data_IF_493515472961
#
_entry.id   IF_493515472961
#
_cell.length_a   1.000
_cell.length_b   1.000
_cell.length_c   1.000
_cell.angle_alpha   90.00
_cell.angle_beta   90.00
_cell.angle_gamma   90.00
#
_symmetry.space_group_name_H-M   'P 1'
#
loop_
_entity.id
_entity.type
_entity.pdbx_description
1 polymer ?
#
# COMPACT_ATOMS: atom_id res chain seq x y z
N UNK A 1 -3.15 -5.22 13.84
CA UNK A 1 -2.34 -4.64 12.90
C UNK A 1 -2.60 -3.55 12.47
N UNK A 2 -1.10 -2.56 12.39
CA UNK A 2 -1.03 -1.88 11.90
C UNK A 2 -2.11 -1.25 10.22
N UNK A 3 -2.48 -0.37 10.42
CA UNK A 3 -2.72 0.06 8.71
C UNK A 3 -1.72 0.58 7.67
N UNK A 4 -1.32 -0.41 7.24
CA UNK A 4 -0.13 -0.10 6.29
C UNK A 4 0.22 1.43 5.64
N UNK A 5 0.84 2.38 5.79
CA UNK A 5 0.98 3.37 4.90
C UNK A 5 1.33 3.22 4.04
N UNK A 6 0.83 3.83 2.95
CA UNK A 6 1.26 4.03 1.18
C UNK A 6 3.32 4.90 1.31
N UNK A 7 3.70 3.75 0.51
CA UNK A 7 4.94 3.88 0.08
C UNK A 7 5.06 5.50 -0.97
N UNK A 8 4.21 6.35 -0.50
CA UNK A 8 4.05 7.58 -1.69
C UNK A 8 4.96 8.65 -1.04
N UNK A 9 5.40 8.87 -0.02
CA UNK A 9 5.72 10.21 1.01
C UNK A 9 5.64 9.85 2.25
N UNK A 10 6.02 10.57 2.75
CA UNK A 10 6.18 11.11 4.62
C UNK A 10 4.72 10.78 5.02
N UNK A 11 4.85 10.01 6.40
CA UNK A 11 3.77 10.88 7.41
C UNK A 11 2.95 11.89 7.39
N UNK A 12 2.17 12.09 7.49
CA UNK A 12 1.03 13.69 8.24
C UNK A 12 1.02 13.11 9.42
N UNK A 13 0.50 13.71 10.26
CA UNK A 13 -0.42 14.50 11.71
C UNK A 13 -1.62 12.98 11.53
N UNK A 14 -2.16 13.26 10.31
CA UNK A 14 -3.18 12.08 10.33
C UNK A 14 -2.91 10.84 11.19
N UNK A 15 -1.65 10.41 9.77
CA UNK A 15 -0.74 9.43 10.47
C UNK A 15 -0.34 9.23 12.04
N UNK A 16 -0.01 10.08 12.58
CA UNK A 16 0.80 10.17 13.81
C UNK A 16 -0.81 9.75 14.88
N UNK A 17 -1.74 10.81 14.65
CA UNK A 17 -2.72 10.70 15.17
C UNK A 17 -3.45 8.99 15.40
N UNK A 18 -3.62 8.40 14.21
CA UNK A 18 -4.08 7.24 14.30
C UNK A 18 -3.17 5.96 14.68
N UNK A 19 -1.90 6.48 14.85
CA UNK A 19 -0.74 5.26 14.99
C UNK A 19 -0.88 5.49 16.42
N UNK A 20 -1.08 6.61 16.79
CA UNK A 20 -0.60 6.92 18.48
C UNK A 20 -2.09 6.48 19.30
N UNK A 21 -2.89 6.45 18.61
CA UNK A 21 -4.21 5.96 19.62
C UNK A 21 -4.42 4.29 19.41
N UNK A 22 -3.62 3.63 18.44
CA UNK A 22 -3.47 2.45 18.39
C UNK A 22 -2.39 2.00 19.78
N UNK A 23 -0.97 3.02 19.03
CA UNK A 23 -0.27 2.18 20.27
C UNK A 23 -0.58 2.74 21.52
N UNK A 24 -1.28 3.74 22.35
CA UNK A 24 -1.54 3.61 23.30
C UNK A 24 -2.76 2.35 24.14
N UNK A 25 -3.84 1.72 22.55
CA UNK A 25 -4.37 0.25 23.35
C UNK A 25 -3.73 -0.89 23.22
N UNK A 26 -2.41 -0.73 22.58
CA UNK A 26 -1.45 -2.02 22.43
C UNK A 26 -0.36 -1.71 23.45
N UNK A 27 -0.09 -0.48 24.32
CA UNK A 27 0.65 -0.94 25.14
C UNK A 27 -0.94 -1.07 26.79
N UNK A 28 -1.59 -0.06 26.87
CA UNK A 28 -2.88 -0.44 27.68
C UNK A 28 -2.45 -2.45 28.07
N UNK A 29 -2.98 -3.35 26.87
CA UNK A 29 -3.28 -3.80 26.73
C UNK A 29 -2.08 -5.07 27.56
N UNK A 30 -0.82 -4.80 26.85
CA UNK A 30 0.40 -5.57 27.17
C UNK A 30 0.87 -5.26 29.06
N UNK A 31 -0.01 -3.70 29.22
CA UNK A 31 0.59 -3.61 30.88
C UNK A 31 -0.64 -4.34 31.90
N UNK A 32 -1.41 -4.94 31.03
CA UNK A 32 -2.92 -5.74 31.69
C UNK A 32 -2.23 -7.09 31.32
N UNK A 33 -0.73 -7.67 31.15
CA UNK A 33 -0.41 -9.19 31.16
C UNK A 33 -0.96 -9.77 30.03
N UNK A 34 -1.49 -9.23 28.72
CA UNK A 34 -1.48 -9.93 27.87
C UNK A 34 -0.68 -9.64 26.71
N UNK A 35 -0.30 -10.93 25.84
CA UNK A 35 0.42 -10.88 24.84
C UNK A 35 -0.24 -9.97 23.23
N UNK A 36 0.37 -9.35 23.20
CA UNK A 36 -0.49 -8.38 22.06
C UNK A 36 1.00 -7.79 21.34
N UNK A 37 0.47 -8.10 19.64
CA UNK A 37 0.97 -8.38 18.47
C UNK A 37 1.01 -6.99 17.52
N UNK A 38 1.47 -6.02 17.68
CA UNK A 38 1.03 -4.92 16.76
C UNK A 38 2.28 -5.22 15.14
N UNK A 39 1.43 -5.40 14.14
CA UNK A 39 2.08 -6.23 13.15
C UNK A 39 2.17 -4.43 12.34
N UNK A 40 3.53 -4.57 12.06
CA UNK A 40 3.85 -3.48 11.28
C UNK A 40 3.64 -3.30 9.74
N UNK A 41 4.09 -2.64 9.01
CA UNK A 41 4.02 -2.74 7.12
C UNK A 41 3.75 -1.43 6.74
N UNK A 42 4.26 -1.40 5.44
CA UNK A 42 4.06 -0.17 4.45
C UNK A 42 3.12 -0.89 3.10
N UNK A 43 2.06 -0.15 2.21
CA UNK A 43 1.78 -0.32 1.17
C UNK A 43 2.48 0.03 -0.08
N UNK A 44 2.30 -0.90 -1.28
CA UNK A 44 2.96 -0.33 -2.09
C UNK A 44 2.12 0.99 -2.74
N UNK A 45 0.62 0.48 -2.72
CA UNK A 45 -0.41 1.76 -2.98
C UNK A 45 -0.03 1.83 -4.76
N UNK A 46 0.33 0.33 -5.36
CA UNK A 46 -0.12 0.54 -6.88
C UNK A 46 0.53 1.90 -7.85
N UNK A 47 -0.96 2.49 -8.99
CA UNK A 47 -0.56 3.26 -9.45
C UNK A 47 -0.17 4.74 -8.74
N UNK A 48 -0.74 5.33 -7.50
CA UNK A 48 -0.05 6.34 -6.75
C UNK A 48 1.58 6.04 -6.70
N UNK A 49 2.47 5.18 -6.53
CA UNK A 49 3.92 5.66 -6.06
C UNK A 49 3.94 5.18 -7.37
N UNK A 50 3.77 5.02 -8.44
CA UNK A 50 4.47 4.50 -10.18
C UNK A 50 4.06 6.48 -10.76
N UNK A 51 2.84 6.94 -10.09
CA UNK A 51 2.70 8.56 -10.67
C UNK A 51 3.85 9.40 -10.08
N UNK A 52 4.33 9.20 -8.38
CA UNK A 52 5.73 9.72 -7.84
C UNK A 52 6.68 9.45 -8.34
N UNK A 53 6.63 7.92 -8.89
CA UNK A 53 8.48 7.72 -9.70
C UNK A 53 8.00 8.82 -11.27
N UNK A 54 7.39 8.49 -11.55
CA UNK A 54 6.94 8.92 -12.98
C UNK A 54 7.26 10.61 -12.82
N UNK A 55 6.85 11.25 -11.98
CA UNK A 55 7.16 12.58 -11.31
C UNK A 55 8.31 12.62 -11.53
N UNK A 56 9.56 12.12 -10.09
CA UNK A 56 10.48 12.58 -10.31
C UNK A 56 11.77 12.20 -11.27
N UNK A 57 11.36 11.08 -12.15
CA UNK A 57 12.24 10.94 -13.59
C UNK A 57 11.34 12.05 -14.66
N UNK A 58 10.36 12.76 -14.86
CA UNK A 58 10.83 13.97 -15.20
C UNK A 58 11.12 14.51 -14.85
N UNK A 59 11.74 15.80 -13.93
CA UNK A 59 12.55 16.46 -13.08
C UNK A 59 13.75 15.72 -13.75
N UNK A 60 14.20 14.97 -14.37
CA UNK A 60 15.21 14.41 -14.61
C UNK A 60 15.48 14.16 -16.29
N UNK A 61 13.97 14.75 -17.35
CA UNK A 61 14.09 14.26 -17.99
C UNK A 61 13.53 13.35 -18.83
N UNK A 62 13.30 12.29 -17.56
CA UNK A 62 13.19 10.83 -18.90
C UNK A 62 11.68 10.95 -18.63
N UNK A 63 11.13 9.84 -19.42
CA UNK A 63 9.64 8.92 -19.51
C UNK A 63 10.40 8.03 -19.36
N UNK A 64 9.17 7.46 -18.36
CA UNK A 64 9.20 6.01 -18.65
C UNK A 64 8.81 4.77 -19.91
N UNK A 65 8.49 5.63 -20.59
CA UNK A 65 7.79 4.53 -22.08
C UNK A 65 9.72 4.86 -22.57
N UNK A 66 9.99 5.58 -22.38
CA UNK A 66 12.02 5.98 -22.88
C UNK A 66 12.91 4.74 -22.02
N UNK A 67 12.71 4.64 -20.92
CA UNK A 67 13.39 4.18 -20.09
C UNK A 67 12.63 1.72 -20.17
N UNK A 68 11.75 1.80 -20.68
CA UNK A 68 11.02 0.63 -20.69
C UNK A 68 10.85 0.14 -19.57
N UNK A 69 10.41 -1.09 -19.57
CA UNK A 69 9.64 -1.64 -18.03
C UNK A 69 10.25 -1.66 -16.93
N UNK A 70 11.72 -2.71 -17.33
CA UNK A 70 12.81 -2.91 -16.55
C UNK A 70 12.95 -1.79 -15.69
N UNK A 71 14.03 -1.17 -16.25
CA UNK A 71 14.53 0.06 -15.69
C UNK A 71 13.42 0.65 -14.94
N UNK A 72 12.11 1.26 -15.45
CA UNK A 72 11.07 1.67 -14.64
C UNK A 72 10.76 0.79 -13.36
N UNK A 73 10.48 -0.25 -13.16
CA UNK A 73 10.44 -1.17 -11.93
C UNK A 73 11.98 -1.06 -11.14
N UNK A 74 13.04 -1.05 -11.72
CA UNK A 74 13.78 -1.16 -10.65
C UNK A 74 13.87 0.09 -9.79
N UNK A 75 13.53 1.47 -10.91
CA UNK A 75 13.66 2.60 -10.33
C UNK A 75 12.34 2.88 -8.85
N UNK A 76 11.10 2.25 -9.69
CA UNK A 76 10.01 1.92 -8.34
C UNK A 76 10.49 1.33 -7.49
N UNK A 77 11.26 0.06 -7.32
CA UNK A 77 11.80 -0.57 -6.03
C UNK A 77 13.16 0.70 -5.32
N UNK A 78 13.72 1.23 -5.98
CA UNK A 78 14.58 1.91 -5.87
C UNK A 78 13.94 3.17 -4.43
N UNK A 79 13.04 3.70 -4.83
CA UNK A 79 11.56 4.61 -4.56
C UNK A 79 11.30 3.83 -3.07
N UNK A 80 10.71 2.59 -3.48
CA UNK A 80 10.34 1.93 -2.12
C UNK A 80 10.99 1.57 -1.36
N UNK A 81 12.33 1.36 -0.89
CA UNK A 81 13.50 1.34 -0.15
C UNK A 81 13.59 2.51 0.51
N UNK A 82 14.00 3.98 0.13
CA UNK A 82 13.83 5.20 0.12
C UNK A 82 12.65 5.57 1.11
N UNK A 83 11.31 5.69 0.58
CA UNK A 83 10.16 5.96 1.10
C UNK A 83 9.83 5.03 2.39
N UNK A 84 10.13 3.80 1.88
CA UNK A 84 9.51 3.10 3.23
C UNK A 84 10.46 2.68 4.26
N UNK A 85 11.72 3.08 4.04
CA UNK A 85 12.83 3.56 5.41
C UNK A 85 12.51 4.87 5.59
N UNK A 86 12.58 5.80 5.53
CA UNK A 86 11.45 7.03 6.10
C UNK A 86 10.36 6.80 6.91
N UNK A 87 9.23 6.58 6.39
CA UNK A 87 8.12 6.03 7.25
C UNK A 87 8.32 5.36 8.62
N UNK A 88 9.12 4.32 8.04
CA UNK A 88 9.45 3.01 9.30
C UNK A 88 10.42 3.70 10.29
N UNK A 89 11.50 5.42 9.89
CA UNK A 89 12.12 5.74 10.56
C UNK A 89 11.29 6.80 11.52
N UNK A 90 10.22 7.35 10.96
CA UNK A 90 9.07 7.85 11.47
C UNK A 90 8.30 7.69 12.23
N UNK A 91 8.04 6.56 12.60
CA UNK A 91 7.21 5.33 13.27
C UNK A 91 7.98 5.39 14.49
N UNK A 92 9.33 5.02 14.34
CA UNK A 92 10.16 4.29 15.49
C UNK A 92 10.21 5.98 15.92
N UNK A 93 10.70 6.98 15.66
CA UNK A 93 10.41 8.16 16.21
C UNK A 93 9.99 9.01 16.65
N UNK A 94 8.04 8.58 16.49
CA UNK A 94 7.10 8.48 17.13
C UNK A 94 7.20 7.76 18.19
N UNK A 95 7.58 6.65 18.42
CA UNK A 95 7.35 5.98 19.92
C UNK A 95 6.84 5.04 19.66
N UNK A 96 5.93 4.50 18.28
CA UNK A 96 5.43 3.18 17.64
C UNK A 96 6.00 2.21 18.75
N UNK A 97 5.02 1.57 19.19
CA UNK A 97 5.54 -0.12 19.95
C UNK A 97 5.54 -1.39 19.19
N UNK A 98 5.60 -1.28 17.56
CA UNK A 98 5.27 -2.07 16.80
C UNK A 98 6.35 -3.52 16.99
N UNK A 99 5.92 -4.44 16.46
CA UNK A 99 7.18 -5.44 16.09
C UNK A 99 7.93 -5.33 14.64
N UNK A 100 8.96 -4.44 14.86
CA UNK A 100 9.76 -3.90 13.57
C UNK A 100 10.44 -5.46 13.40
N UNK A 101 10.47 -6.30 13.85
CA UNK A 101 11.18 -7.80 13.66
C UNK A 101 10.53 -8.35 12.44
N UNK A 102 8.92 -8.75 12.60
CA UNK A 102 8.35 -8.69 11.72
C UNK A 102 7.59 -7.63 10.61
N UNK A 103 8.14 -6.85 10.21
CA UNK A 103 7.62 -5.46 9.37
C UNK A 103 7.47 -5.90 7.96
N UNK A 104 6.23 -6.05 7.42
CA UNK A 104 5.71 -6.46 6.14
C UNK A 104 5.39 -5.50 4.98
N UNK A 105 6.01 -5.47 3.43
CA UNK A 105 5.30 -4.71 2.75
C UNK A 105 4.69 -5.76 1.75
N UNK A 106 3.30 -4.87 1.15
CA UNK A 106 2.28 -5.92 0.53
C UNK A 106 2.75 -6.26 -0.54
N UNK A 107 3.70 -6.10 -1.06
CA UNK A 107 4.36 -7.08 -2.35
C UNK A 107 5.81 -7.81 -1.91
N UNK A 108 5.94 -8.19 -1.18
CA UNK A 108 6.91 -9.04 -0.25
C UNK A 108 6.35 -9.88 -1.06
N UNK A 109 7.53 -11.53 -0.79
CA UNK A 109 7.56 -12.50 -1.67
C UNK A 109 6.31 -13.44 -0.82
N UNK A 110 6.47 -13.07 0.44
CA UNK A 110 5.80 -13.67 1.51
C UNK A 110 4.49 -13.62 1.01
N UNK A 111 3.81 -12.24 0.97
CA UNK A 111 2.94 -11.83 0.73
C UNK A 111 2.08 -12.26 -0.94
N UNK A 112 2.78 -11.99 -1.91
CA UNK A 112 2.77 -11.94 -2.97
C UNK A 112 2.24 -13.45 -3.27
N UNK A 113 2.96 -14.52 -2.65
CA UNK A 113 2.63 -15.86 -2.52
C UNK A 113 1.47 -16.19 -2.06
N UNK A 114 0.80 -15.32 -0.77
CA UNK A 114 -0.57 -16.24 -0.18
C UNK A 114 -1.74 -14.92 -0.98
N UNK A 115 -1.20 -13.92 -1.52
CA UNK A 115 -2.29 -13.14 -2.84
C UNK A 115 -2.80 -14.37 -3.70
N UNK A 116 -1.50 -15.45 -4.35
CA UNK A 116 -1.46 -15.95 -5.51
C UNK A 116 -2.75 -17.34 -5.49
N UNK A 117 -2.30 -17.76 -4.00
CA UNK A 117 -3.00 -19.04 -3.40
C UNK A 117 -4.34 -18.41 -3.05
N UNK A 118 -4.84 -17.32 -2.70
CA UNK A 118 -5.90 -17.22 -2.57
C UNK A 118 -6.67 -17.05 -3.78
N UNK A 119 -5.93 -16.45 -4.33
CA UNK A 119 -6.59 -16.36 -5.74
C UNK A 119 -7.46 -17.42 -6.41
N UNK A 120 -6.58 -18.01 -6.42
CA UNK A 120 -6.44 -19.88 -6.85
C UNK A 120 -7.57 -20.28 -6.10
N UNK A 121 -7.64 -20.52 -4.92
CA UNK A 121 -8.95 -20.83 -4.36
C UNK A 121 -10.22 -20.47 -4.55
N UNK A 122 -10.13 -18.84 -4.59
CA UNK A 122 -11.73 -18.29 -4.78
C UNK A 122 -12.19 -18.54 -6.07
N UNK A 123 -10.64 -18.52 -6.70
CA UNK A 123 -11.55 -18.81 -8.24
C UNK A 123 -11.94 -20.38 -8.59
N UNK A 124 -11.51 -21.55 -7.91
CA UNK A 124 -11.75 -22.78 -7.65
C UNK A 124 -13.09 -22.96 -7.02
N UNK A 125 -13.73 -22.23 -5.68
CA UNK A 125 -14.40 -22.08 -5.09
C UNK A 125 -15.91 -21.49 -6.20
N UNK A 126 -15.68 -21.10 -7.36
CA UNK A 126 -16.59 -20.39 -7.91
C UNK A 126 -16.93 -18.90 -7.32
N UNK A 127 -16.08 -18.81 -6.50
CA UNK A 127 -16.13 -17.01 -6.43
C UNK A 127 -16.21 -15.86 -6.86
N UNK A 128 -14.81 -16.29 -7.74
CA UNK A 128 -14.51 -15.09 -8.65
C UNK A 128 -14.58 -15.53 -10.04
N UNK A 129 -14.85 -15.14 -10.83
CA UNK A 129 -14.89 -15.16 -12.34
C UNK A 129 -14.40 -14.13 -13.23
N UNK A 130 -14.36 -14.51 -14.46
CA UNK A 130 -13.67 -13.59 -15.44
C UNK A 130 -14.83 -13.26 -16.62
N UNK A 131 -15.21 -11.67 -16.42
CA UNK A 131 -15.98 -11.22 -17.14
C UNK A 131 -15.60 -9.80 -17.60
N UNK A 132 -16.71 -9.51 -18.71
CA UNK A 132 -16.71 -8.24 -19.38
C UNK A 132 -17.38 -6.94 -18.77
N UNK A 133 -16.93 -5.89 -18.27
CA UNK A 133 -17.48 -5.10 -17.67
C UNK A 133 -17.45 -3.71 -17.92
N UNK A 134 -17.89 -2.66 -18.11
CA UNK A 134 -17.56 -1.32 -18.30
C UNK A 134 -16.84 -0.40 -17.65
N UNK A 135 -15.49 -0.37 -17.52
CA UNK A 135 -15.11 0.52 -16.92
C UNK A 135 -14.71 2.71 -17.11
N UNK A 136 -14.60 3.06 -16.23
CA UNK A 136 -14.07 4.74 -16.58
C UNK A 136 -12.90 4.26 -16.98
N UNK A 137 -11.70 4.10 -18.15
CA UNK A 137 -10.69 4.52 -18.33
C UNK A 137 -9.86 6.04 -18.44
N UNK A 138 -8.57 6.19 -18.35
CA UNK A 138 -7.82 6.93 -17.89
C UNK A 138 -7.20 7.16 -19.42
N UNK A 139 -7.14 7.85 -20.21
CA UNK A 139 -6.69 8.19 -21.80
C UNK A 139 -4.88 8.49 -21.36
N UNK A 140 -4.21 9.42 -20.23
CA UNK A 140 -3.19 9.90 -20.12
C UNK A 140 -1.90 8.59 -19.58
N UNK A 141 -3.28 7.88 -17.98
CA UNK A 141 -2.71 7.04 -17.22
C UNK A 141 -2.78 5.32 -18.30
N UNK A 142 -3.19 5.33 -18.84
CA UNK A 142 -3.78 4.70 -19.95
C UNK A 142 -4.18 3.30 -18.94
N UNK A 143 -4.98 3.70 -17.91
CA UNK A 143 -5.48 2.19 -16.73
C UNK A 143 -6.73 2.83 -16.59
N UNK A 144 -7.86 1.72 -15.93
CA UNK A 144 -9.07 1.80 -16.05
C UNK A 144 -8.81 2.18 -14.06
N UNK A 145 -10.11 3.58 -14.13
CA UNK A 145 -10.04 4.10 -12.54
C UNK A 145 -10.90 3.12 -11.51
N UNK A 146 -10.40 3.06 -10.63
CA UNK A 146 -11.19 2.13 -9.30
C UNK A 146 -12.42 3.02 -9.49
N UNK A 147 -13.82 2.05 -9.17
CA UNK A 147 -14.84 2.78 -8.45
C UNK A 147 -15.07 3.23 -7.45
N UNK A 148 -14.40 3.15 -6.27
CA UNK A 148 -13.90 3.35 -5.61
C UNK A 148 -13.15 5.26 -5.75
N UNK A 149 -12.70 5.73 -6.23
CA UNK A 149 -12.47 6.70 -6.33
C UNK A 149 -13.07 8.21 -6.74
N UNK A 150 -14.12 7.68 -7.44
CA UNK A 150 -15.37 8.51 -7.99
C UNK A 150 -16.62 8.88 -7.20
N UNK A 151 -16.93 7.41 -6.97
CA UNK A 151 -18.51 7.07 -5.83
C UNK A 151 -17.85 8.06 -4.52
N UNK A 152 -18.66 9.19 -3.65
CA UNK A 152 -18.86 9.41 -2.75
C UNK A 152 -19.57 8.96 -1.36
N UNK A 153 -20.02 7.65 -2.04
CA UNK A 153 -21.21 6.97 -0.69
C UNK A 153 -20.21 5.47 -1.25
N UNK A 154 -20.67 4.78 0.00
CA UNK A 154 -19.95 3.45 0.16
C UNK A 154 -21.78 2.93 -0.30
N UNK A 155 -22.47 3.53 0.31
CA UNK A 155 -23.99 2.59 0.07
C UNK A 155 -24.39 2.80 -1.88
N UNK A 156 -23.20 3.30 -2.52
CA UNK A 156 -23.21 3.45 -4.07
C UNK A 156 -22.73 1.57 -4.35
N UNK A 157 -22.01 1.06 -3.52
CA UNK A 157 -21.88 -0.33 -4.61
C UNK A 157 -22.02 -1.61 -5.07
N UNK A 158 -23.56 -1.01 -5.51
CA UNK A 158 -24.28 -1.68 -6.10
C UNK A 158 -24.28 -1.34 -7.71
N UNK A 159 -23.73 -0.45 -8.08
CA UNK A 159 -23.04 0.30 -9.40
C UNK A 159 -22.27 0.23 -9.84
N UNK A 160 -21.08 -0.65 -9.40
CA UNK A 160 -19.75 -0.94 -9.45
C UNK A 160 -19.23 -2.01 -10.24
#
# INVERSE_FOLDING_TARGET
MMPPPNVTGSLHMGHALTFTIQDILIRYHRMKGMEVLWQAGTDHAGIATQMVVERKLSESNLDRRSLGREKFIEKVWEWKKESGGQISNQLRRLGASADWSRERFTMDEGLSNAVKKVFVNLFNDGIIYKDKRLVNWDPKLLTAISCLLYTSDAADESTC
#
